data_IF_567668255961
#
_entry.id   IF_567668255961
#
_cell.length_a   1.000
_cell.length_b   1.000
_cell.length_c   1.000
_cell.angle_alpha   90.00
_cell.angle_beta   90.00
_cell.angle_gamma   90.00
#
_symmetry.space_group_name_H-M   'P 1'
#
loop_
_entity.id
_entity.type
_entity.pdbx_description
1 polymer ?
#
# COMPACT_ATOMS: atom_id res chain seq x y z
N UNK A 1 48.68 33.14 1.45
CA UNK A 1 47.53 33.61 1.18
C UNK A 1 46.01 32.30 1.18
N UNK A 2 45.31 32.44 2.45
CA UNK A 2 44.72 31.07 2.86
C UNK A 2 43.13 31.49 1.45
N UNK A 3 42.82 30.57 0.89
CA UNK A 3 42.18 30.23 -0.56
C UNK A 3 41.00 30.90 0.33
N UNK A 4 40.44 32.36 -0.21
CA UNK A 4 39.09 32.78 0.12
C UNK A 4 38.20 31.81 -0.87
N UNK A 5 37.18 30.77 -0.28
CA UNK A 5 36.57 29.84 -1.17
C UNK A 5 35.60 30.68 -2.17
N UNK A 6 36.34 30.54 -3.59
CA UNK A 6 35.67 30.82 -4.61
C UNK A 6 34.46 30.47 -4.66
N UNK A 7 33.07 31.73 -4.15
CA UNK A 7 31.47 31.09 -4.25
C UNK A 7 30.70 30.72 -5.74
N UNK A 8 31.20 29.45 -5.60
CA UNK A 8 30.63 28.33 -6.67
C UNK A 8 29.79 27.73 -6.44
N UNK A 9 28.27 27.82 -6.98
CA UNK A 9 27.23 27.48 -6.98
C UNK A 9 26.81 26.44 -8.17
N UNK A 10 26.06 25.04 -7.17
CA UNK A 10 25.53 24.31 -9.09
C UNK A 10 24.23 24.90 -9.63
N UNK A 11 23.38 25.72 -8.07
CA UNK A 11 21.96 26.23 -8.54
C UNK A 11 21.90 27.57 -8.64
N UNK A 12 21.81 28.20 -9.86
CA UNK A 12 21.45 29.51 -9.83
C UNK A 12 19.95 29.85 -9.89
N UNK A 13 19.38 30.95 -8.84
CA UNK A 13 18.33 31.76 -10.11
C UNK A 13 18.68 32.77 -10.14
N UNK A 14 17.40 33.60 -11.28
CA UNK A 14 17.37 34.61 -11.76
C UNK A 14 15.73 35.42 -11.92
N UNK A 15 15.85 36.59 -12.37
CA UNK A 15 14.42 36.55 -12.38
C UNK A 15 14.64 37.12 -14.43
N UNK A 16 13.49 37.34 -15.40
CA UNK A 16 13.33 37.71 -16.38
C UNK A 16 12.09 38.67 -16.54
N UNK A 17 12.25 39.90 -17.39
CA UNK A 17 11.32 40.78 -17.45
C UNK A 17 10.88 41.26 -18.65
N UNK A 18 9.91 40.51 -19.44
CA UNK A 18 9.65 40.32 -20.42
C UNK A 18 9.61 41.38 -21.67
N UNK A 19 9.22 42.42 -20.86
CA UNK A 19 9.52 43.91 -21.51
C UNK A 19 10.86 44.20 -21.93
N UNK A 20 12.14 43.58 -21.33
CA UNK A 20 13.38 44.40 -21.42
C UNK A 20 14.60 42.67 -22.25
N UNK A 21 14.33 41.61 -21.74
CA UNK A 21 14.72 40.55 -22.55
C UNK A 21 14.69 40.55 -23.87
N UNK A 22 15.70 39.39 -24.67
CA UNK A 22 15.84 39.06 -26.24
C UNK A 22 14.40 38.19 -26.63
N UNK A 23 13.97 38.82 -27.08
CA UNK A 23 12.80 37.88 -28.03
C UNK A 23 12.97 36.25 -27.61
N UNK A 24 14.29 35.77 -27.74
CA UNK A 24 14.86 34.49 -27.63
C UNK A 24 15.82 34.18 -26.67
N UNK A 25 15.26 34.80 -25.40
CA UNK A 25 15.81 34.71 -24.05
C UNK A 25 15.53 33.68 -23.90
N UNK A 26 14.72 32.51 -23.73
CA UNK A 26 14.67 30.84 -23.44
C UNK A 26 15.32 30.24 -24.11
N UNK A 27 15.70 30.69 -25.52
CA UNK A 27 16.64 29.95 -26.65
C UNK A 27 18.29 29.66 -25.56
N UNK A 28 18.48 31.09 -25.59
CA UNK A 28 20.15 31.53 -24.41
C UNK A 28 20.31 30.41 -23.44
N UNK A 29 19.50 30.41 -23.06
CA UNK A 29 19.07 29.40 -21.76
C UNK A 29 19.01 28.20 -21.98
N UNK A 30 18.55 27.89 -22.94
CA UNK A 30 18.18 26.15 -23.19
C UNK A 30 19.77 25.79 -24.17
N UNK A 31 20.15 26.83 -24.81
CA UNK A 31 21.40 26.27 -25.83
C UNK A 31 22.76 26.47 -24.51
N UNK A 32 22.67 26.20 -23.39
CA UNK A 32 23.61 26.07 -22.22
C UNK A 32 23.62 24.66 -21.87
N UNK A 33 22.77 23.57 -22.46
CA UNK A 33 22.50 22.65 -22.09
C UNK A 33 22.46 21.70 -20.67
N UNK A 34 22.01 23.01 -19.77
CA UNK A 34 21.81 22.98 -18.26
C UNK A 34 20.46 22.54 -17.99
N UNK A 35 19.93 21.90 -16.87
CA UNK A 35 18.78 21.48 -16.64
C UNK A 35 18.10 23.20 -16.19
N UNK A 36 17.44 23.29 -16.56
CA UNK A 36 16.57 24.89 -15.85
C UNK A 36 15.10 25.06 -16.11
N UNK A 37 14.56 25.77 -15.48
CA UNK A 37 13.03 26.00 -15.67
C UNK A 37 12.76 27.45 -14.91
N UNK A 38 11.18 27.91 -15.39
CA UNK A 38 10.73 29.01 -14.95
C UNK A 38 9.39 28.96 -14.59
N UNK A 39 9.06 30.55 -13.71
CA UNK A 39 7.53 30.46 -12.85
C UNK A 39 6.96 30.31 -14.38
N UNK A 40 5.58 30.31 -13.91
CA UNK A 40 4.30 30.98 -14.88
C UNK A 40 4.55 32.37 -14.85
N UNK A 41 4.10 32.98 -16.10
CA UNK A 41 4.23 34.90 -15.72
C UNK A 41 3.90 35.31 -14.31
N UNK A 42 4.28 36.03 -13.44
CA UNK A 42 4.05 36.93 -12.53
C UNK A 42 3.40 38.29 -13.00
N UNK A 43 2.45 38.17 -12.91
CA UNK A 43 1.62 39.28 -13.38
C UNK A 43 0.60 39.72 -12.12
N UNK A 44 0.46 39.16 -11.30
CA UNK A 44 -0.72 39.54 -10.37
C UNK A 44 -0.29 39.60 -8.97
N UNK A 45 1.35 39.85 -9.13
CA UNK A 45 2.21 40.19 -7.82
C UNK A 45 1.67 41.75 -7.40
N UNK A 46 1.33 42.05 -6.16
CA UNK A 46 1.26 43.07 -5.61
C UNK A 46 2.61 43.17 -4.56
N UNK A 47 2.98 44.89 -4.57
CA UNK A 47 3.69 45.59 -4.07
C UNK A 47 3.68 45.97 -2.74
N UNK A 48 4.77 46.46 -1.74
CA UNK A 48 4.63 46.60 -0.20
C UNK A 48 3.91 47.75 -0.30
N UNK A 49 3.01 48.39 -0.98
CA UNK A 49 2.44 49.13 -0.82
C UNK A 49 1.13 49.22 -2.06
N UNK A 50 0.28 48.02 -1.90
CA UNK A 50 -0.54 47.65 -2.92
C UNK A 50 -0.70 47.91 -4.12
N UNK A 51 0.52 48.11 -4.62
CA UNK A 51 1.15 48.54 -6.38
C UNK A 51 1.10 47.40 -7.37
N UNK A 52 0.91 47.05 -7.90
CA UNK A 52 1.05 46.12 -9.30
C UNK A 52 2.72 45.71 -9.46
N UNK A 53 2.98 44.77 -9.08
CA UNK A 53 4.77 44.62 -9.41
C UNK A 53 4.61 44.51 -10.99
N UNK A 54 5.64 44.53 -11.90
CA UNK A 54 6.56 44.70 -12.84
C UNK A 54 6.02 43.33 -13.32
N UNK A 55 5.63 42.71 -14.83
CA UNK A 55 5.05 41.41 -14.65
C UNK A 55 6.33 41.00 -15.30
N UNK A 56 6.96 39.32 -14.56
CA UNK A 56 8.24 38.72 -14.51
C UNK A 56 8.06 37.37 -14.19
N UNK A 57 9.44 36.70 -14.47
CA UNK A 57 9.61 35.16 -14.36
C UNK A 57 10.61 34.84 -13.56
N UNK A 58 10.35 33.78 -12.70
CA UNK A 58 11.53 33.23 -11.43
C UNK A 58 12.19 32.28 -12.35
N UNK A 59 13.41 32.12 -12.76
CA UNK A 59 13.96 31.02 -13.02
C UNK A 59 14.95 30.72 -12.23
N UNK A 60 15.06 29.59 -12.68
CA UNK A 60 16.35 28.62 -11.74
C UNK A 60 16.77 27.78 -12.94
N UNK A 61 18.49 27.32 -12.76
CA UNK A 61 18.91 26.95 -13.64
C UNK A 61 20.22 26.17 -12.48
N UNK A 62 20.22 24.40 -12.71
CA UNK A 62 20.75 23.79 -12.62
C UNK A 62 21.87 23.25 -13.21
N UNK A 63 23.32 23.29 -13.07
CA UNK A 63 24.36 22.85 -13.80
C UNK A 63 24.67 21.61 -13.02
N UNK A 64 25.68 20.82 -13.75
CA UNK A 64 25.99 19.22 -13.71
C UNK A 64 27.26 20.14 -12.74
N UNK A 65 28.02 21.33 -13.20
CA UNK A 65 29.43 21.62 -12.47
C UNK A 65 29.16 23.10 -11.93
N UNK A 66 30.06 23.58 -10.76
CA UNK A 66 29.71 24.53 -10.16
C UNK A 66 30.04 25.49 -11.25
N UNK A 67 29.50 26.94 -10.80
CA UNK A 67 29.77 28.25 -11.89
C UNK A 67 29.60 29.36 -10.76
N UNK A 68 30.83 30.08 -11.23
CA UNK A 68 31.02 31.33 -10.39
C UNK A 68 29.85 32.25 -10.91
N UNK A 69 29.76 33.05 -9.72
CA UNK A 69 29.14 34.83 -10.09
C UNK A 69 29.03 35.01 -11.59
N UNK A 70 30.13 35.75 -11.44
CA UNK A 70 30.54 36.06 -13.18
C UNK A 70 30.11 35.39 -14.15
N UNK A 71 30.47 34.54 -14.33
CA UNK A 71 29.72 33.39 -15.69
C UNK A 71 28.15 33.40 -15.33
N UNK A 72 27.51 33.74 -14.26
CA UNK A 72 25.76 33.73 -14.23
C UNK A 72 25.60 35.02 -14.52
N UNK A 73 26.62 36.57 -13.93
CA UNK A 73 26.55 37.37 -14.28
C UNK A 73 26.12 37.93 -16.29
N UNK A 74 27.06 37.22 -16.26
CA UNK A 74 27.52 37.02 -17.99
C UNK A 74 26.70 36.39 -18.41
N UNK A 75 25.75 35.28 -18.33
CA UNK A 75 24.55 34.92 -18.31
C UNK A 75 22.97 35.81 -18.29
N UNK A 76 22.77 36.63 -17.30
CA UNK A 76 22.13 37.48 -16.97
C UNK A 76 22.11 38.66 -17.97
N UNK A 77 23.42 39.35 -18.10
CA UNK A 77 23.36 40.16 -18.78
C UNK A 77 23.08 40.41 -20.21
N UNK A 78 23.11 38.84 -20.70
CA UNK A 78 22.53 38.74 -22.18
C UNK A 78 21.07 38.80 -22.24
N UNK A 79 20.32 38.65 -21.28
CA UNK A 79 18.66 38.29 -20.46
C UNK A 79 18.61 39.96 -20.25
N UNK A 80 19.16 40.90 -20.25
CA UNK A 80 19.41 41.83 -19.85
C UNK A 80 18.30 41.74 -18.33
N UNK A 81 18.67 40.90 -17.43
CA UNK A 81 17.91 40.15 -16.30
C UNK A 81 18.42 41.49 -15.33
N UNK A 82 18.34 41.24 -13.84
CA UNK A 82 19.20 41.94 -13.20
C UNK A 82 20.06 40.74 -12.60
N UNK A 83 20.40 40.86 -11.14
CA UNK A 83 21.79 40.00 -10.93
C UNK A 83 21.39 38.90 -10.32
N UNK A 84 22.46 37.77 -10.75
CA UNK A 84 21.74 36.23 -9.98
C UNK A 84 22.27 36.07 -8.52
N UNK A 85 21.29 35.20 -8.25
CA UNK A 85 21.59 35.19 -6.77
C UNK A 85 22.22 33.24 -6.89
N UNK A 86 22.84 32.72 -5.72
CA UNK A 86 22.59 31.24 -5.78
C UNK A 86 21.24 30.92 -5.13
N UNK A 87 21.40 29.58 -5.15
CA UNK A 87 19.75 28.60 -4.87
C UNK A 87 20.40 28.51 -3.28
N UNK A 88 19.42 28.63 -2.52
CA UNK A 88 19.74 27.77 -1.26
C UNK A 88 18.95 27.08 -1.48
N UNK A 89 17.68 26.65 -1.49
CA UNK A 89 16.64 25.87 -1.78
C UNK A 89 15.94 25.90 -3.21
N UNK A 90 16.12 24.09 -3.48
CA UNK A 90 15.71 24.62 -4.92
C UNK A 90 14.02 24.12 -4.55
N UNK A 91 13.24 23.23 -4.06
CA UNK A 91 11.83 22.74 -3.53
C UNK A 91 11.35 24.36 -3.26
N UNK A 92 12.04 25.23 -2.32
CA UNK A 92 11.20 26.60 -1.86
C UNK A 92 11.25 27.20 -2.77
N UNK A 93 12.11 27.22 -3.79
CA UNK A 93 12.25 28.31 -5.16
C UNK A 93 10.83 28.09 -6.01
N UNK A 94 10.84 27.08 -6.58
CA UNK A 94 9.54 26.13 -7.24
C UNK A 94 8.82 25.92 -6.63
N UNK A 95 8.18 25.97 -5.18
CA UNK A 95 7.14 26.38 -4.39
C UNK A 95 6.67 27.92 -4.28
N UNK A 96 7.72 28.60 -4.44
CA UNK A 96 7.45 30.20 -4.12
C UNK A 96 6.90 30.46 -6.19
N UNK A 97 7.96 29.64 -6.73
CA UNK A 97 6.89 30.44 -8.43
C UNK A 97 5.15 30.09 -8.28
N UNK A 98 4.99 28.81 -7.46
CA UNK A 98 3.31 29.32 -7.30
C UNK A 98 2.50 30.00 -6.41
N UNK A 99 3.54 30.72 -5.26
CA UNK A 99 3.02 31.18 -3.88
C UNK A 99 2.52 29.93 -2.68
N UNK A 100 2.53 28.78 -3.34
CA UNK A 100 1.99 27.45 -2.24
C UNK A 100 2.44 27.93 -0.61
N UNK A 101 3.65 28.72 0.07
CA UNK A 101 4.05 28.86 1.19
C UNK A 101 2.62 30.34 1.50
N UNK A 102 2.25 31.41 0.52
CA UNK A 102 1.63 32.09 0.81
C UNK A 102 0.68 32.51 0.00
N UNK A 103 -0.30 31.89 1.17
CA UNK A 103 -1.43 32.21 0.93
C UNK A 103 -2.40 33.21 0.62
N UNK A 104 -1.98 34.69 0.95
CA UNK A 104 -2.14 35.88 0.85
C UNK A 104 -1.99 36.58 -0.53
N UNK A 105 -1.09 35.52 -1.24
CA UNK A 105 -0.46 36.06 -2.73
C UNK A 105 -1.31 35.50 -3.67
N UNK A 106 -1.64 35.61 -4.72
CA UNK A 106 -1.85 35.33 -5.87
C UNK A 106 -1.31 33.77 -6.19
N UNK A 107 -1.91 32.83 -6.05
CA UNK A 107 -1.72 31.18 -6.51
C UNK A 107 -1.64 30.81 -7.94
N UNK A 108 -0.33 31.14 -8.00
CA UNK A 108 -0.32 30.38 -10.15
C UNK A 108 -0.29 28.82 -10.20
N UNK A 109 -0.68 28.65 -11.27
CA UNK A 109 -1.28 26.97 -11.88
C UNK A 109 0.12 26.47 -12.17
N UNK A 110 0.27 25.38 -11.66
CA UNK A 110 1.26 24.04 -11.74
C UNK A 110 2.02 23.92 -12.88
N UNK A 111 0.78 23.98 -13.87
CA UNK A 111 0.79 23.73 -15.48
C UNK A 111 1.25 24.46 -16.34
N UNK A 112 1.21 25.80 -15.82
CA UNK A 112 1.92 26.59 -16.90
C UNK A 112 3.62 27.19 -16.47
N UNK A 113 4.21 26.47 -15.70
CA UNK A 113 5.63 26.09 -15.30
C UNK A 113 5.99 25.19 -16.60
N UNK A 114 7.47 25.76 -17.01
CA UNK A 114 8.14 25.87 -17.91
C UNK A 114 9.50 24.97 -17.54
N UNK A 115 9.47 24.04 -18.14
CA UNK A 115 10.89 23.10 -17.51
C UNK A 115 11.22 22.31 -18.97
N UNK A 116 12.67 22.84 -19.31
CA UNK A 116 13.84 22.78 -20.03
C UNK A 116 14.67 21.83 -19.70
N UNK A 117 15.58 20.92 -20.67
CA UNK A 117 16.72 20.02 -21.44
C UNK A 117 16.88 18.92 -19.76
N UNK A 118 15.97 18.50 -19.41
CA UNK A 118 15.22 17.32 -18.05
C UNK A 118 15.45 18.31 -16.91
N UNK A 119 15.26 19.54 -16.94
CA UNK A 119 14.50 19.86 -15.41
C UNK A 119 13.12 19.36 -15.05
N UNK A 120 12.95 18.72 -13.98
CA UNK A 120 11.67 18.05 -13.73
C UNK A 120 11.28 18.38 -12.38
N UNK A 121 10.14 19.64 -12.84
CA UNK A 121 9.49 20.46 -11.37
C UNK A 121 8.32 19.37 -10.91
N UNK A 122 7.56 18.43 -11.46
CA UNK A 122 7.29 17.57 -10.82
C UNK A 122 7.65 16.83 -9.24
N UNK A 123 8.89 16.26 -9.64
CA UNK A 123 9.45 15.71 -9.02
C UNK A 123 10.22 17.06 -7.71
N UNK A 124 10.27 17.41 -7.80
CA UNK A 124 10.82 18.97 -6.79
C UNK A 124 9.89 19.06 -6.32
N UNK A 125 8.28 19.08 -6.87
CA UNK A 125 6.97 19.49 -5.81
C UNK A 125 6.23 18.21 -5.81
N UNK A 126 7.26 17.43 -4.96
CA UNK A 126 6.37 16.02 -4.92
C UNK A 126 6.09 16.51 -3.27
N UNK A 127 5.42 15.18 -3.09
CA UNK A 127 4.06 15.23 -1.86
C UNK A 127 5.58 15.30 -0.52
N UNK A 128 5.47 15.73 0.60
CA UNK A 128 6.58 15.98 1.70
C UNK A 128 6.29 14.14 2.06
N UNK A 129 7.27 13.63 3.21
CA UNK A 129 7.25 12.40 3.91
C UNK A 129 5.98 12.52 4.79
N UNK A 130 5.55 13.26 5.25
CA UNK A 130 4.73 13.34 6.38
C UNK A 130 3.15 13.09 5.22
N UNK A 131 2.98 14.03 4.11
CA UNK A 131 1.74 13.89 3.06
C UNK A 131 1.60 11.92 2.60
N UNK A 132 2.97 11.45 2.12
CA UNK A 132 3.28 10.45 1.57
C UNK A 132 2.60 9.79 2.68
N UNK A 133 3.00 10.05 3.50
CA UNK A 133 2.04 9.00 4.73
C UNK A 133 0.57 9.02 4.85
N UNK A 134 0.41 10.04 5.12
CA UNK A 134 -0.46 10.60 4.97
C UNK A 134 -2.09 9.32 3.84
N UNK A 135 -1.33 10.05 3.21
CA UNK A 135 -1.87 9.39 1.79
C UNK A 135 -2.12 7.74 1.68
N UNK A 136 -0.35 7.30 1.94
CA UNK A 136 -0.70 5.74 2.36
C UNK A 136 -1.80 5.64 3.38
N UNK A 137 -2.00 6.11 4.50
CA UNK A 137 -3.49 5.72 5.37
C UNK A 137 -4.25 6.12 4.41
N UNK A 138 -4.70 6.69 3.71
CA UNK A 138 -6.20 6.79 2.78
C UNK A 138 -5.90 5.77 1.76
N UNK A 139 -4.87 5.60 1.06
CA UNK A 139 -4.57 4.00 0.53
C UNK A 139 -5.67 2.81 1.26
N UNK A 140 -4.77 2.99 2.06
CA UNK A 140 -4.83 1.52 2.99
C UNK A 140 -6.25 1.42 3.37
N UNK A 141 -7.40 2.49 4.21
CA UNK A 141 -8.31 2.49 3.96
C UNK A 141 -9.14 2.41 3.30
N UNK A 142 -9.28 2.80 1.89
CA UNK A 142 -10.34 3.14 0.94
C UNK A 142 -10.23 0.96 0.86
N UNK A 143 -8.87 0.16 0.57
CA UNK A 143 -8.41 -0.93 0.15
C UNK A 143 -9.47 -1.90 1.08
N UNK A 144 -9.36 -1.29 2.45
CA UNK A 144 -10.04 -2.23 3.19
C UNK A 144 -11.58 -1.75 3.45
N UNK A 145 -12.28 -1.05 3.21
CA UNK A 145 -13.36 0.11 3.61
C UNK A 145 -14.54 -0.57 2.50
N UNK A 146 -13.80 -1.06 1.24
CA UNK A 146 -14.34 -1.43 -0.04
C UNK A 146 -13.86 -2.74 -0.63
N UNK A 147 -12.86 -3.63 0.36
CA UNK A 147 -12.68 -5.13 -0.02
C UNK A 147 -12.12 -5.13 -1.00
N UNK A 148 -11.06 -4.37 -1.49
CA UNK A 148 -10.50 -4.54 -2.73
C UNK A 148 -9.09 -5.94 -2.59
N UNK A 149 -9.65 -6.87 -3.25
CA UNK A 149 -8.63 -7.84 -3.32
C UNK A 149 -7.66 -8.26 -4.62
N UNK A 150 -7.84 -7.26 -5.23
CA UNK A 150 -7.22 -7.25 -6.96
C UNK A 150 -6.66 -5.72 -7.09
N UNK A 151 -5.22 -5.77 -7.23
CA UNK A 151 -4.36 -4.81 -7.43
C UNK A 151 -4.64 -3.66 -9.25
N UNK A 152 -5.45 -4.67 -10.15
CA UNK A 152 -5.75 -3.94 -11.46
C UNK A 152 -7.30 -2.97 -10.62
N UNK A 153 -7.72 -3.32 -10.04
CA UNK A 153 -9.41 -2.65 -9.68
C UNK A 153 -8.89 -1.59 -8.63
N UNK A 154 -7.92 -1.94 -7.83
CA UNK A 154 -7.44 -1.05 -7.36
C UNK A 154 -6.74 0.30 -7.77
N UNK A 155 -5.81 -0.06 -8.84
CA UNK A 155 -5.06 0.89 -10.24
C UNK A 155 -6.28 1.78 -10.53
N UNK A 156 -7.14 1.14 -11.88
CA UNK A 156 -8.03 1.48 -12.36
C UNK A 156 -9.32 2.76 -11.13
N UNK A 157 -9.68 2.44 -10.26
CA UNK A 157 -9.76 3.65 -9.41
C UNK A 157 -8.94 4.77 -9.12
N UNK A 158 -8.26 4.51 -8.36
CA UNK A 158 -6.77 5.86 -8.01
C UNK A 158 -6.82 6.27 -9.62
N UNK A 159 -6.07 5.75 -10.79
CA UNK A 159 -6.21 6.54 -11.60
C UNK A 159 -7.52 7.78 -12.09
N UNK A 160 -8.41 7.26 -11.88
CA UNK A 160 -9.70 7.45 -12.23
C UNK A 160 -10.56 8.74 -11.27
N UNK A 161 -10.34 8.66 -9.98
CA UNK A 161 -10.99 9.28 -9.09
C UNK A 161 -9.70 10.02 -8.06
N UNK A 162 -8.50 9.35 -8.08
CA UNK A 162 -7.21 9.86 -7.12
C UNK A 162 -6.20 9.75 -7.62
N UNK A 163 -6.16 10.61 -8.75
CA UNK A 163 -5.08 10.45 -9.23
C UNK A 163 -3.43 11.58 -7.99
N UNK A 164 -4.07 12.66 -7.03
CA UNK A 164 -3.23 12.85 -6.39
C UNK A 164 -2.15 11.57 -5.61
N UNK A 165 -2.98 10.36 -5.43
CA UNK A 165 -2.20 8.85 -5.06
C UNK A 165 -1.01 8.43 -5.83
N UNK A 166 -1.10 8.74 -7.31
CA UNK A 166 -0.08 8.50 -8.29
C UNK A 166 1.32 8.73 -7.49
N UNK A 167 1.66 9.09 -7.08
CA UNK A 167 3.26 9.49 -6.35
C UNK A 167 3.33 8.27 -5.53
N UNK A 168 2.38 8.20 -4.49
CA UNK A 168 2.72 7.28 -3.56
C UNK A 168 3.02 5.91 -3.85
N UNK A 169 1.38 5.48 -4.82
CA UNK A 169 1.14 4.04 -5.50
C UNK A 169 2.50 4.32 -6.34
N UNK A 170 3.22 4.37 -6.88
CA UNK A 170 4.00 4.69 -7.76
C UNK A 170 5.67 3.71 -7.28
N UNK A 171 5.40 4.74 -6.03
CA UNK A 171 6.70 4.36 -5.08
C UNK A 171 6.71 3.21 -4.26
N UNK A 172 5.54 2.93 -3.38
CA UNK A 172 5.22 1.91 -2.83
C UNK A 172 4.53 0.89 -3.21
N UNK A 173 4.31 0.80 -4.42
CA UNK A 173 3.45 -0.48 -5.25
C UNK A 173 3.58 -1.91 -4.49
N UNK A 174 5.22 -2.45 -4.23
CA UNK A 174 5.08 -3.58 -3.47
C UNK A 174 4.16 -3.34 -2.55
N UNK A 175 4.49 -2.70 -1.56
CA UNK A 175 3.69 -2.46 -0.36
C UNK A 175 2.02 -2.26 -0.01
N UNK A 176 1.72 -1.34 -1.23
CA UNK A 176 0.64 -1.70 -1.58
C UNK A 176 -0.44 -3.31 -2.07
N UNK A 177 0.76 -3.64 -2.85
CA UNK A 177 0.16 -5.12 -3.54
C UNK A 177 0.43 -5.93 -2.45
N UNK A 178 1.13 -5.96 -1.28
CA UNK A 178 1.24 -7.46 -0.16
C UNK A 178 -0.17 -6.48 0.46
N UNK A 179 -0.28 -5.63 0.89
CA UNK A 179 -1.61 -5.76 1.63
C UNK A 179 -2.75 -6.07 0.85
N UNK A 180 -2.81 -5.57 -0.34
CA UNK A 180 -3.71 -6.26 -0.79
C UNK A 180 -3.88 -7.80 -0.94
N UNK A 181 -3.19 -8.58 -1.04
CA UNK A 181 -2.75 -9.90 -1.25
C UNK A 181 -2.59 -10.47 0.23
N UNK A 182 -2.32 -9.73 1.24
CA UNK A 182 -2.98 -9.87 2.74
C UNK A 182 -4.38 -10.20 3.36
N UNK A 183 -5.35 -9.01 2.50
CA UNK A 183 -6.31 -9.03 2.70
C UNK A 183 -7.09 -10.33 2.15
N UNK A 184 -6.49 -11.13 0.74
CA UNK A 184 -6.89 -11.95 -0.06
C UNK A 184 -6.34 -12.82 0.77
N UNK A 185 -5.41 -13.47 0.79
CA UNK A 185 -4.95 -14.94 2.00
C UNK A 185 -5.24 -14.28 3.59
N UNK A 186 -5.72 -13.48 3.88
CA UNK A 186 -6.02 -13.25 5.62
C UNK A 186 -7.36 -14.14 5.82
N UNK A 187 -6.83 -15.71 5.92
CA UNK A 187 -7.12 -16.77 6.38
C UNK A 187 -8.36 -16.81 6.84
N UNK A 188 -8.43 -16.24 8.40
CA UNK A 188 -8.87 -15.99 9.37
C UNK A 188 -10.87 -15.90 9.41
N UNK A 189 -11.11 -14.56 8.39
CA UNK A 189 -11.88 -14.92 8.54
C UNK A 189 -12.90 -16.00 7.20
N UNK A 190 -12.09 -16.52 6.21
CA UNK A 190 -12.44 -17.50 5.06
C UNK A 190 -12.38 -18.88 5.95
N UNK A 191 -11.25 -19.33 6.83
CA UNK A 191 -11.13 -20.50 7.70
C UNK A 191 -12.57 -20.19 8.97
N UNK A 192 -12.58 -18.97 9.64
CA UNK A 192 -13.63 -18.99 10.49
C UNK A 192 -15.29 -18.95 9.81
N UNK A 193 -15.35 -18.76 8.85
CA UNK A 193 -16.77 -18.81 8.09
C UNK A 193 -16.83 -20.05 7.44
N UNK A 194 -15.49 -21.09 7.05
CA UNK A 194 -15.79 -22.44 6.69
C UNK A 194 -15.90 -22.93 8.15
N UNK A 195 -15.78 -22.93 9.42
CA UNK A 195 -15.89 -23.47 10.52
C UNK A 195 -16.63 -23.08 11.15
N UNK A 196 -17.31 -22.37 10.75
CA UNK A 196 -19.19 -21.85 11.51
C UNK A 196 -19.85 -22.68 10.65
N UNK A 197 -19.47 -22.71 9.23
CA UNK A 197 -20.62 -22.69 8.37
C UNK A 197 -20.25 -24.73 8.47
N UNK A 198 -19.35 -25.22 8.92
CA UNK A 198 -19.17 -26.62 8.78
C UNK A 198 -19.86 -27.11 10.00
N UNK A 199 -20.00 -26.43 11.24
CA UNK A 199 -20.59 -26.75 12.81
C UNK A 199 -21.45 -26.61 12.34
N UNK A 200 -22.44 -26.00 11.41
CA UNK A 200 -23.60 -26.10 10.62
C UNK A 200 -23.80 -27.08 10.57
N UNK A 201 -23.46 -27.51 9.80
CA UNK A 201 -23.65 -29.04 9.13
C UNK A 201 -23.48 -30.30 10.30
N UNK A 202 -22.17 -30.21 10.94
CA UNK A 202 -22.20 -31.02 12.19
C UNK A 202 -23.19 -30.63 13.57
N UNK A 203 -24.21 -30.00 13.42
CA UNK A 203 -25.38 -29.51 14.35
C UNK A 203 -26.28 -30.17 13.95
N UNK A 204 -27.02 -30.08 12.61
CA UNK A 204 -27.38 -31.05 11.90
C UNK A 204 -27.49 -32.24 12.17
N UNK A 205 -26.33 -32.41 11.44
CA UNK A 205 -25.92 -34.28 11.48
C UNK A 205 -26.34 -34.71 13.13
N UNK A 206 -25.92 -34.45 13.74
CA UNK A 206 -25.64 -34.92 15.66
C UNK A 206 -27.59 -34.79 15.66
N UNK A 207 -28.32 -33.75 15.28
CA UNK A 207 -29.71 -33.13 16.35
C UNK A 207 -30.84 -33.94 15.48
N UNK A 208 -30.21 -34.75 14.33
CA UNK A 208 -31.08 -35.42 13.66
C UNK A 208 -30.45 -36.75 13.43
N UNK A 209 -29.70 -36.56 13.83
CA UNK A 209 -29.28 -38.44 14.14
C UNK A 209 -29.12 -39.14 12.77
N UNK A 210 -28.60 -38.36 11.72
CA UNK A 210 -28.16 -38.20 10.16
C UNK A 210 -26.93 -39.44 10.32
N UNK A 211 -27.12 -40.67 9.65
CA UNK A 211 -26.30 -41.72 9.37
C UNK A 211 -25.71 -41.56 8.09
N UNK A 212 -26.38 -41.35 7.24
CA UNK A 212 -25.69 -41.56 5.49
C UNK A 212 -25.44 -40.08 5.15
N UNK A 213 -24.50 -40.13 3.68
CA UNK A 213 -24.24 -38.81 3.20
C UNK A 213 -25.93 -38.10 2.28
N UNK A 214 -26.57 -38.93 2.00
CA UNK A 214 -27.67 -38.76 1.18
C UNK A 214 -28.35 -37.44 1.91
N UNK A 215 -28.62 -37.73 3.16
CA UNK A 215 -29.82 -36.72 3.70
C UNK A 215 -28.45 -35.51 3.86
N UNK A 216 -27.26 -35.82 4.05
CA UNK A 216 -26.77 -34.38 4.11
C UNK A 216 -26.71 -33.12 2.95
N UNK A 217 -26.55 -34.37 1.88
CA UNK A 217 -26.85 -33.84 -0.04
C UNK A 217 -27.94 -33.21 0.16
N UNK A 218 -29.32 -33.71 -0.03
CA UNK A 218 -30.33 -33.46 0.62
C UNK A 218 -30.69 -32.28 1.05
N UNK A 219 -30.27 -31.91 2.59
CA UNK A 219 -30.53 -30.83 3.29
C UNK A 219 -29.66 -29.75 2.89
N UNK A 220 -28.20 -30.10 2.23
CA UNK A 220 -27.91 -28.97 1.60
C UNK A 220 -28.32 -28.57 -0.03
N UNK A 221 -28.81 -28.99 -0.46
CA UNK A 221 -29.31 -28.78 -1.83
C UNK A 221 -31.19 -28.26 -1.20
N UNK A 222 -31.56 -28.41 -0.94
CA UNK A 222 -32.84 -28.00 -0.06
C UNK A 222 -33.46 -27.12 0.85
N UNK A 223 -32.28 -27.41 1.71
CA UNK A 223 -32.06 -25.70 2.91
C UNK A 223 -31.42 -25.07 2.70
N UNK A 224 -30.27 -25.57 2.55
CA UNK A 224 -28.94 -24.43 2.69
C UNK A 224 -27.61 -25.09 1.29
N UNK A 225 -28.23 -24.38 0.09
CA UNK A 225 -27.40 -24.26 -1.22
C UNK A 225 -25.96 -24.05 -1.21
N UNK A 226 -26.08 -22.50 -0.50
CA UNK A 226 -24.86 -21.50 0.01
C UNK A 226 -23.65 -22.74 0.56
N UNK A 227 -24.15 -23.36 1.56
CA UNK A 227 -23.52 -24.43 2.10
C UNK A 227 -21.96 -26.03 1.41
N UNK A 228 -22.84 -25.69 0.22
CA UNK A 228 -22.48 -26.81 -0.48
C UNK A 228 -21.06 -27.26 -1.33
N UNK A 229 -20.63 -26.17 -1.07
CA UNK A 229 -18.61 -26.06 -1.11
C UNK A 229 -18.41 -27.15 0.11
N UNK A 230 -18.93 -26.81 1.35
CA UNK A 230 -18.70 -28.10 2.59
C UNK A 230 -18.19 -29.25 1.86
N UNK A 231 -19.39 -29.82 0.96
CA UNK A 231 -18.78 -31.35 0.02
C UNK A 231 -17.56 -31.63 0.04
N UNK A 232 -17.09 -30.57 -0.65
CA UNK A 232 -15.38 -30.47 -1.42
C UNK A 232 -14.40 -30.03 -1.14
N UNK A 233 -14.83 -29.11 0.24
CA UNK A 233 -13.96 -28.52 0.96
C UNK A 233 -13.61 -29.83 2.58
N UNK A 234 -14.64 -30.32 2.61
CA UNK A 234 -14.71 -30.28 3.94
C UNK A 234 -15.30 -31.79 4.20
N UNK A 235 -15.59 -33.13 3.27
CA UNK A 235 -15.77 -33.85 2.76
C UNK A 235 -15.60 -35.39 3.50
N UNK A 236 -14.34 -35.44 4.23
CA UNK A 236 -13.78 -36.17 5.29
C UNK A 236 -14.34 -35.68 6.89
N UNK A 237 -14.20 -35.04 7.57
CA UNK A 237 -15.09 -34.52 8.28
C UNK A 237 -16.47 -34.61 8.32
N UNK A 238 -17.11 -34.48 7.36
CA UNK A 238 -18.36 -34.33 7.64
C UNK A 238 -18.78 -36.22 7.26
N UNK A 239 -18.61 -36.74 6.58
CA UNK A 239 -17.78 -38.58 6.62
C UNK A 239 -17.76 -39.11 8.13
N UNK A 240 -16.60 -38.30 8.85
CA UNK A 240 -16.59 -38.78 10.14
C UNK A 240 -17.47 -38.46 11.07
N UNK A 241 -18.42 -37.04 10.91
CA UNK A 241 -19.03 -36.99 12.01
C UNK A 241 -20.45 -37.95 11.55
N UNK A 242 -20.37 -38.62 10.85
CA UNK A 242 -21.80 -39.64 9.87
C UNK A 242 -21.43 -41.00 11.11
N UNK A 243 -20.25 -41.10 10.63
CA UNK A 243 -19.61 -42.30 11.44
C UNK A 243 -19.33 -42.36 12.55
N UNK A 244 -19.44 -41.48 13.43
CA UNK A 244 -19.40 -40.95 15.12
C UNK A 244 -21.10 -41.74 15.42
N UNK A 245 -21.69 -40.62 14.49
CA UNK A 245 -23.22 -40.55 15.55
C UNK A 245 -23.88 -42.32 14.52
N UNK A 246 -23.44 -42.76 13.55
CA UNK A 246 -23.39 -44.33 13.45
C UNK A 246 -23.33 -45.51 14.37
N UNK A 247 -21.73 -44.67 15.31
CA UNK A 247 -21.48 -45.94 15.75
C UNK A 247 -22.15 -45.07 17.37
N UNK A 248 -22.58 -44.49 17.85
CA UNK A 248 -23.68 -44.07 18.73
C UNK A 248 -25.01 -44.46 18.88
N UNK A 249 -25.67 -44.22 17.88
CA UNK A 249 -26.88 -45.10 17.29
C UNK A 249 -26.68 -46.70 17.59
N UNK A 250 -25.52 -47.35 16.95
CA UNK A 250 -25.65 -48.32 16.74
C UNK A 250 -25.19 -49.38 18.73
N UNK A 251 -24.72 -48.68 19.55
CA UNK A 251 -24.29 -49.22 20.62
C UNK A 251 -25.64 -49.83 21.56
N UNK A 252 -25.58 -50.72 21.95
CA UNK A 252 -26.83 -51.52 22.75
C UNK A 252 -27.26 -51.10 23.74
N UNK A 253 -27.86 -50.35 24.31
CA UNK A 253 -28.47 -49.58 25.83
C UNK A 253 -28.42 -50.57 26.61
N UNK A 254 -28.26 -51.72 26.91
CA UNK A 254 -27.43 -52.27 28.10
C UNK A 254 -26.36 -52.88 28.30
N UNK A 255 -25.70 -52.06 29.07
CA UNK A 255 -24.12 -52.45 29.70
C UNK A 255 -24.53 -52.29 31.40
N UNK A 256 -24.77 -53.01 31.77
CA UNK A 256 -25.21 -52.92 33.38
C UNK A 256 -23.74 -52.47 34.16
N UNK A 257 -23.87 -52.12 35.76
CA UNK A 257 -23.17 -51.26 35.85
C UNK A 257 -21.99 -52.20 36.31
N UNK A 258 -22.44 -53.54 36.65
CA UNK A 258 -21.47 -54.54 36.88
C UNK A 258 -20.72 -54.62 36.25
N UNK A 259 -20.49 -54.69 34.68
CA UNK A 259 -19.73 -54.69 33.77
C UNK A 259 -18.80 -53.67 33.38
N UNK A 260 -19.07 -52.79 33.88
CA UNK A 260 -18.24 -51.45 33.86
C UNK A 260 -17.45 -51.33 35.07
N UNK A 261 -17.90 -51.59 36.15
CA UNK A 261 -16.46 -52.35 36.97
C UNK A 261 -15.67 -53.08 37.14
N UNK A 262 -15.65 -54.18 36.73
CA UNK A 262 -14.56 -55.27 35.93
C UNK A 262 -13.79 -55.06 35.02
N UNK A 263 -14.21 -53.60 33.92
CA UNK A 263 -13.39 -53.40 33.18
C UNK A 263 -12.49 -51.89 33.89
N UNK A 264 -13.16 -51.40 34.60
CA UNK A 264 -12.62 -50.54 35.41
C UNK A 264 -11.33 -50.61 36.22
N UNK A 265 -11.02 -51.95 36.51
CA UNK A 265 -10.29 -53.11 38.02
C UNK A 265 -9.45 -52.95 36.97
N UNK A 266 -9.58 -53.89 35.71
CA UNK A 266 -7.92 -54.26 35.11
C UNK A 266 -7.15 -53.53 34.20
N UNK A 267 -7.70 -51.74 33.99
CA UNK A 267 -6.81 -50.86 33.56
C UNK A 267 -5.89 -50.35 34.28
N UNK A 268 -4.48 -50.41 33.88
CA UNK A 268 -3.31 -49.99 35.43
C UNK A 268 -3.56 -48.23 34.98
N UNK A 269 -3.30 -48.12 36.27
CA UNK A 269 -3.56 -46.73 36.34
C UNK A 269 -2.61 -45.26 35.91
N UNK A 270 -2.21 -45.61 35.10
CA UNK A 270 -1.25 -44.84 34.31
C UNK A 270 -1.65 -43.98 33.40
N UNK A 271 -2.75 -44.22 32.88
CA UNK A 271 -3.66 -43.73 31.63
C UNK A 271 -4.25 -42.03 32.39
N UNK A 272 -4.22 -41.90 33.48
CA UNK A 272 -4.69 -41.19 33.63
C UNK A 272 -4.91 -39.54 33.56
N UNK A 273 -3.24 -39.13 33.40
CA UNK A 273 -3.09 -38.09 33.64
C UNK A 273 -1.60 -37.78 32.37
N UNK A 274 -1.67 -37.63 31.40
CA UNK A 274 -0.47 -36.76 30.63
C UNK A 274 -1.07 -36.12 29.45
N UNK A 275 -0.37 -34.83 29.73
CA UNK A 275 -0.41 -33.52 28.85
C UNK A 275 0.98 -33.36 28.34
N UNK A 276 1.56 -34.17 27.32
CA UNK A 276 3.00 -34.24 26.99
C UNK A 276 2.94 -34.89 25.62
N UNK A 277 3.06 -33.96 24.81
CA UNK A 277 2.87 -34.38 22.87
C UNK A 277 3.55 -35.64 22.70
N UNK A 278 5.04 -35.57 23.54
CA UNK A 278 6.35 -36.87 22.90
C UNK A 278 6.07 -38.37 23.25
N UNK A 279 5.10 -38.35 24.05
CA UNK A 279 5.01 -39.78 24.70
C UNK A 279 4.02 -41.18 23.35
N UNK A 280 3.00 -40.16 22.44
CA UNK A 280 2.17 -40.47 21.73
C UNK A 280 3.03 -41.11 20.40
N UNK A 281 4.13 -40.64 20.16
CA UNK A 281 5.31 -40.94 18.97
C UNK A 281 5.78 -42.50 19.10
N UNK A 282 6.17 -42.38 20.29
CA UNK A 282 6.83 -43.32 20.89
C UNK A 282 6.14 -44.74 21.14
N UNK A 283 4.62 -44.53 21.49
CA UNK A 283 3.53 -45.43 21.23
C UNK A 283 3.50 -46.14 20.06
N UNK A 284 3.57 -44.90 18.99
CA UNK A 284 3.05 -45.77 17.61
C UNK A 284 4.49 -46.45 17.06
N UNK A 285 5.62 -45.56 17.37
CA UNK A 285 6.28 -46.36 16.57
C UNK A 285 6.78 -48.20 17.42
N UNK A 286 6.31 -47.79 18.55
CA UNK A 286 6.01 -49.45 18.83
C UNK A 286 5.16 -50.73 18.69
N UNK A 287 4.12 -50.49 18.09
CA UNK A 287 2.72 -51.26 17.09
C UNK A 287 3.60 -51.52 15.98
N UNK A 288 4.22 -50.81 14.93
CA UNK A 288 4.50 -51.16 13.88
C UNK A 288 6.05 -51.93 13.62
N UNK A 289 6.03 -52.56 14.72
CA UNK A 289 7.25 -53.53 15.13
C UNK A 289 6.97 -55.01 15.17
N UNK A 290 5.80 -55.74 14.88
CA UNK A 290 5.42 -56.85 15.28
C UNK A 290 4.95 -57.55 13.97
N UNK A 291 5.99 -58.46 13.83
CA UNK A 291 5.64 -59.36 12.50
C UNK A 291 3.89 -59.67 11.80
N UNK A 292 3.75 -59.62 10.47
CA UNK A 292 2.47 -60.14 10.33
C UNK A 292 2.82 -61.85 10.27
N UNK A 293 1.96 -62.70 10.92
CA UNK A 293 1.80 -63.99 10.34
C UNK A 293 0.50 -64.01 10.13
#
# INVERSE_FOLDING_TARGET
>A
MKNNPQNRYRIWIFIVYPDSAPQNWEDIITDIGAEWGHSPLHDKDEDEYGGAKKPHYHCLIKFKSVKSYRQMLSLTGQLHAPNPKPCESVVGKVRYWLHLDNPEKYQYKKEDIKAFCGFDAKEVLKPSKTQQTAMMREIRKYIRDNNILELKTFMDYADAECPQWGYVINRYQSHIRDYINSGRYSSNDRQNKHYQDLALVRRFIKNNAITDMEDVYAFLDEEKPQLAYLMVAHYLEIKDCLTSVQRKTARPKDVTPETRSLVQQQLPKALTSFRDPIALEEYYEMIDSEPIY
#
